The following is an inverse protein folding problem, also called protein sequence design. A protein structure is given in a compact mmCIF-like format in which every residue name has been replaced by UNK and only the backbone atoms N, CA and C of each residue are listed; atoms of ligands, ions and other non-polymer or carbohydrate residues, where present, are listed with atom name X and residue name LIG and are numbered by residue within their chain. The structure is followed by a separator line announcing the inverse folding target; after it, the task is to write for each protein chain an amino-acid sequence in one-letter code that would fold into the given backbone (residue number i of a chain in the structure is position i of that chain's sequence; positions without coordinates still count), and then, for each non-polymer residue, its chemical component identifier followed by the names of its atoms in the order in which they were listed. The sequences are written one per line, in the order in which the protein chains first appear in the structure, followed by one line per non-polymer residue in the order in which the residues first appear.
data_IF_333263635753
#
_entry.id   IF_333263635753
#
_cell.length_a   1.000
_cell.length_b   1.000
_cell.length_c   1.000
_cell.angle_alpha   90.00
_cell.angle_beta   90.00
_cell.angle_gamma   90.00
#
_symmetry.space_group_name_H-M   'P 1'
#
loop_
_entity.id
_entity.type
_entity.pdbx_description
1 polymer ?
#
# COMPACT_ATOMS: atom_id res chain seq x y z
N UNK A 1 -21.34 65.34 -10.23
CA UNK A 1 -20.99 65.53 -8.97
C UNK A 1 -20.22 63.53 -8.89
N UNK A 2 -18.96 63.91 -9.13
CA UNK A 2 -18.58 62.70 -8.96
C UNK A 2 -18.09 62.11 -7.93
N UNK A 3 -18.28 60.51 -7.40
CA UNK A 3 -17.60 59.62 -6.57
C UNK A 3 -17.24 58.75 -7.26
N UNK A 4 -15.72 58.69 -7.64
CA UNK A 4 -15.27 57.72 -7.62
C UNK A 4 -14.20 56.79 -6.45
N UNK A 5 -15.19 55.35 -6.30
CA UNK A 5 -13.79 54.96 -5.43
C UNK A 5 -13.45 53.78 -5.81
N UNK A 6 -12.35 54.02 -5.89
CA UNK A 6 -10.85 52.99 -6.81
C UNK A 6 -10.97 52.36 -5.30
N UNK A 7 -10.78 50.75 -5.33
CA UNK A 7 -10.24 49.75 -4.92
C UNK A 7 -9.53 49.38 -5.43
N UNK A 8 -8.30 49.14 -4.51
CA UNK A 8 -7.13 48.87 -5.16
C UNK A 8 -7.02 47.33 -4.60
N UNK A 9 -6.78 46.17 -5.28
CA UNK A 9 -6.75 45.11 -5.49
C UNK A 9 -5.19 44.50 -4.91
N UNK A 10 -5.17 44.13 -3.63
CA UNK A 10 -4.18 43.47 -3.29
C UNK A 10 -3.77 42.17 -4.05
N UNK A 11 -3.06 42.17 -4.66
CA UNK A 11 -2.22 40.37 -5.65
C UNK A 11 -1.85 39.57 -4.73
N UNK A 12 -2.40 38.27 -4.23
CA UNK A 12 -1.46 37.25 -3.90
C UNK A 12 -0.12 36.65 -4.42
N UNK A 13 0.93 36.51 -4.03
CA UNK A 13 2.16 36.39 -4.40
C UNK A 13 1.92 34.38 -5.18
N UNK A 14 2.31 34.90 -6.44
CA UNK A 14 2.42 33.70 -7.15
C UNK A 14 4.32 32.59 -6.82
N UNK A 15 3.76 31.21 -5.77
CA UNK A 15 5.75 30.91 -5.54
C UNK A 15 5.64 30.35 -7.45
N UNK A 16 7.30 31.05 -7.78
CA UNK A 16 7.75 30.23 -9.19
C UNK A 16 8.11 28.99 -9.09
N UNK A 17 7.58 28.04 -9.45
CA UNK A 17 7.94 27.26 -10.05
C UNK A 17 9.32 26.69 -10.41
N UNK A 18 10.49 26.19 -9.63
CA UNK A 18 11.93 25.66 -10.56
C UNK A 18 12.15 24.55 -11.31
N UNK A 19 12.03 24.47 -12.34
CA UNK A 19 12.25 23.06 -12.80
C UNK A 19 13.30 21.87 -12.62
N UNK A 20 13.21 21.00 -12.42
CA UNK A 20 13.90 20.57 -11.94
C UNK A 20 14.63 20.00 -10.88
N UNK A 21 14.26 19.12 -10.12
CA UNK A 21 14.50 17.93 -9.20
C UNK A 21 13.81 16.61 -8.82
N UNK A 22 14.01 14.95 -9.38
CA UNK A 22 13.40 13.78 -9.17
C UNK A 22 13.21 13.72 -7.58
N UNK A 23 11.92 13.75 -7.70
CA UNK A 23 11.18 13.65 -5.81
C UNK A 23 11.27 12.07 -5.65
N UNK A 24 12.57 12.14 -5.31
CA UNK A 24 13.32 10.69 -4.42
C UNK A 24 11.94 10.84 -3.12
N UNK A 25 11.39 9.76 -3.14
CA UNK A 25 10.21 9.17 -2.16
C UNK A 25 10.86 9.42 -0.63
N UNK A 26 10.41 10.13 0.11
CA UNK A 26 10.59 10.06 0.97
C UNK A 26 9.72 9.18 1.80
N UNK A 27 10.01 7.76 2.12
CA UNK A 27 8.70 6.71 2.85
C UNK A 27 10.08 6.52 3.84
N UNK A 28 10.26 6.59 4.92
CA UNK A 28 10.93 6.37 6.14
C UNK A 28 10.63 7.35 7.49
N UNK A 29 9.93 7.07 8.04
CA UNK A 29 9.70 7.53 9.67
C UNK A 29 8.90 6.36 9.97
N UNK A 30 10.07 5.80 11.17
CA UNK A 30 9.79 4.33 11.99
C UNK A 30 8.85 5.09 13.15
N UNK A 31 7.65 4.71 13.52
CA UNK A 31 6.97 4.45 14.11
C UNK A 31 7.52 4.42 15.50
N UNK A 32 7.55 5.39 16.49
CA UNK A 32 7.89 5.29 17.74
C UNK A 32 6.80 4.81 18.76
N UNK A 33 7.26 3.35 18.80
CA UNK A 33 6.38 2.79 20.02
C UNK A 33 6.95 3.53 21.58
N UNK A 34 5.77 3.51 22.38
CA UNK A 34 5.87 3.93 23.89
C UNK A 34 6.91 3.49 24.43
N UNK A 35 7.71 3.93 25.02
CA UNK A 35 8.80 3.95 26.20
C UNK A 35 8.46 3.16 27.27
N UNK A 36 8.55 1.54 27.17
CA UNK A 36 7.86 0.92 28.37
C UNK A 36 9.34 1.47 29.61
N UNK A 37 9.35 1.52 30.75
CA UNK A 37 10.33 1.70 32.13
C UNK A 37 11.64 0.74 31.85
N UNK A 38 12.78 0.80 31.53
CA UNK A 38 13.74 0.26 31.71
C UNK A 38 14.16 0.33 32.88
N UNK A 39 13.77 -1.17 33.62
CA UNK A 39 14.56 -1.29 34.78
C UNK A 39 15.28 -2.94 34.56
N UNK A 40 16.49 -2.53 34.23
CA UNK A 40 17.26 -3.65 34.07
C UNK A 40 19.20 -2.70 34.14
N UNK A 41 19.26 -2.35 35.00
CA UNK A 41 20.80 -2.34 35.58
C UNK A 41 21.34 -3.56 35.64
N UNK A 42 22.58 -3.74 34.90
CA UNK A 42 23.13 -5.18 35.58
C UNK A 42 24.03 -4.90 37.01
N UNK A 43 23.58 -5.50 37.70
CA UNK A 43 24.80 -5.28 39.63
C UNK A 43 25.88 -5.79 38.87
N UNK A 44 26.44 -5.00 38.92
CA UNK A 44 28.00 -5.00 39.18
C UNK A 44 28.36 -6.21 40.30
N UNK A 45 29.48 -7.04 39.85
CA UNK A 45 29.70 -7.95 41.16
C UNK A 45 30.28 -7.36 42.33
N UNK A 46 29.62 -7.78 43.56
CA UNK A 46 30.54 -7.21 44.61
C UNK A 46 31.82 -8.08 45.11
N UNK A 47 33.27 -7.45 45.00
CA UNK A 47 34.39 -7.75 45.62
C UNK A 47 33.80 -8.26 46.63
N UNK A 48 34.44 -9.56 47.36
CA UNK A 48 35.16 -10.17 48.10
C UNK A 48 35.93 -8.67 49.29
N UNK A 49 35.21 -8.83 50.55
CA UNK A 49 36.23 -8.16 51.56
C UNK A 49 37.35 -8.85 51.89
N UNK A 50 38.47 -8.06 51.17
CA UNK A 50 39.89 -8.21 52.23
C UNK A 50 39.80 -8.72 53.91
N UNK A 51 40.12 -9.88 54.40
CA UNK A 51 40.08 -9.43 56.21
C UNK A 51 41.71 -8.65 56.84
N UNK A 52 41.31 -7.75 57.00
CA UNK A 52 42.49 -7.08 58.21
C UNK A 52 43.01 -7.89 58.74
N UNK A 53 44.07 -7.56 58.92
CA UNK A 53 45.02 -8.20 59.96
C UNK A 53 45.27 -8.38 61.23
N UNK A 54 44.74 -9.22 62.00
CA UNK A 54 44.82 -8.85 63.47
C UNK A 54 46.47 -8.81 64.40
N UNK A 55 46.58 -7.49 65.10
CA UNK A 55 47.39 -7.55 65.80
C UNK A 55 48.04 -8.31 66.50
N UNK A 56 49.30 -8.42 66.44
CA UNK A 56 50.01 -8.85 67.81
C UNK A 56 50.08 -8.58 69.23
N UNK A 57 50.13 -9.44 69.49
CA UNK A 57 50.81 -9.86 71.50
C UNK A 57 51.45 -10.50 71.65
N UNK A 58 52.92 -9.65 71.93
CA UNK A 58 53.45 -10.43 72.67
C UNK A 58 53.68 -10.23 74.06
N UNK A 59 53.78 -11.31 75.11
CA UNK A 59 54.73 -11.04 76.01
C UNK A 59 55.58 -12.36 76.50
N UNK A 60 56.83 -11.89 76.17
CA UNK A 60 57.58 -12.10 77.55
C UNK A 60 57.84 -13.28 78.55
N UNK A 61 58.66 -13.37 78.56
CA UNK A 61 59.79 -14.40 80.16
C UNK A 61 59.98 -15.69 80.10
N UNK A 62 61.05 -16.41 79.64
CA UNK A 62 61.71 -17.08 80.59
C UNK A 62 62.74 -18.08 79.67
N UNK A 63 64.26 -17.62 80.62
CA UNK A 63 65.45 -18.18 80.06
C UNK A 63 65.39 -19.25 81.13
N UNK A 64 66.35 -20.10 81.15
CA UNK A 64 66.96 -20.86 79.97
C UNK A 64 67.72 -22.37 80.80
N UNK A 65 67.71 -23.17 79.90
CA UNK A 65 68.53 -24.63 80.30
C UNK A 65 69.22 -25.24 79.17
N UNK A 66 70.52 -24.77 79.17
CA UNK A 66 71.63 -26.06 78.13
C UNK A 66 71.53 -27.22 78.70
N UNK A 67 71.30 -27.71 77.60
CA UNK A 67 71.58 -29.56 77.23
C UNK A 67 72.43 -29.51 75.72
N UNK A 68 73.50 -30.12 76.13
CA UNK A 68 74.35 -30.02 74.68
C UNK A 68 74.02 -31.90 74.26
N UNK A 69 73.53 -31.96 73.21
CA UNK A 69 73.50 -33.05 72.61
C UNK A 69 73.97 -33.15 71.16
N UNK A 70 74.94 -33.49 70.64
CA UNK A 70 74.97 -34.43 69.21
C UNK A 70 74.41 -33.68 68.38
N UNK A 71 75.83 -33.67 67.49
CA UNK A 71 75.90 -33.43 66.11
C UNK A 71 74.89 -34.27 64.90
N UNK A 72 74.46 -33.69 64.56
CA UNK A 72 73.63 -34.99 63.51
C UNK A 72 73.89 -34.35 61.90
N UNK A 73 74.66 -35.79 61.47
CA UNK A 73 74.95 -34.91 59.98
C UNK A 73 73.59 -34.14 59.31
N UNK A 74 73.82 -32.96 58.77
CA UNK A 74 72.54 -32.84 57.77
C UNK A 74 72.42 -33.35 56.71
N UNK A 75 71.37 -34.66 56.19
CA UNK A 75 70.88 -34.97 54.94
C UNK A 75 70.61 -33.48 54.26
N UNK A 76 71.03 -33.83 52.97
CA UNK A 76 71.18 -33.05 51.81
C UNK A 76 69.27 -32.43 51.08
N UNK A 77 69.26 -31.57 51.86
CA UNK A 77 67.69 -31.50 51.61
C UNK A 77 67.59 -30.82 50.07
N UNK A 78 66.81 -32.66 49.23
CA UNK A 78 66.76 -32.12 48.17
C UNK A 78 66.18 -30.41 47.46
N UNK A 79 66.85 -30.15 46.92
CA UNK A 79 65.91 -28.66 46.60
C UNK A 79 64.92 -29.31 45.74
N UNK A 80 63.91 -29.37 45.63
CA UNK A 80 62.65 -29.68 44.75
C UNK A 80 62.12 -28.31 44.19
N UNK A 81 62.38 -27.39 44.49
CA UNK A 81 62.42 -26.06 43.62
C UNK A 81 62.41 -25.67 42.31
N UNK A 82 63.20 -25.84 41.12
CA UNK A 82 63.54 -26.06 39.72
C UNK A 82 62.74 -27.24 39.60
N UNK A 83 62.29 -28.62 40.22
CA UNK A 83 61.48 -29.11 39.55
C UNK A 83 60.07 -28.74 39.60
N UNK A 84 59.01 -28.23 41.02
CA UNK A 84 57.98 -27.68 41.18
C UNK A 84 57.90 -26.24 39.93
N UNK A 85 58.78 -25.99 39.45
CA UNK A 85 58.82 -24.77 38.41
C UNK A 85 58.53 -25.17 37.42
N UNK A 86 59.42 -26.28 37.13
CA UNK A 86 58.86 -26.87 35.71
C UNK A 86 57.77 -27.54 35.03
N UNK A 87 57.43 -28.23 36.63
CA UNK A 87 55.88 -28.62 36.52
C UNK A 87 54.72 -27.18 36.32
N UNK A 88 55.46 -26.65 37.08
CA UNK A 88 53.99 -25.19 36.95
C UNK A 88 53.96 -24.75 35.72
N UNK A 89 55.41 -24.91 34.93
CA UNK A 89 55.60 -24.09 33.67
C UNK A 89 54.52 -25.22 32.39
N UNK A 90 54.81 -25.96 32.42
CA UNK A 90 54.17 -27.47 31.85
C UNK A 90 52.58 -27.34 32.25
N UNK A 91 51.87 -27.24 33.16
CA UNK A 91 50.82 -27.15 33.64
C UNK A 91 50.22 -26.09 33.14
N UNK A 92 51.30 -24.75 33.04
CA UNK A 92 50.47 -23.81 32.42
C UNK A 92 49.81 -23.84 30.96
N UNK A 93 50.86 -23.90 30.37
CA UNK A 93 51.22 -24.43 28.77
C UNK A 93 50.11 -25.23 28.68
N UNK A 94 49.92 -26.67 29.22
CA UNK A 94 48.59 -26.82 29.00
C UNK A 94 47.33 -26.24 28.86
N UNK A 95 47.34 -25.28 29.90
CA UNK A 95 45.96 -24.79 30.35
C UNK A 95 45.83 -24.08 28.68
N UNK A 96 47.01 -23.07 28.36
CA UNK A 96 47.02 -21.75 27.99
C UNK A 96 46.46 -23.05 26.57
N UNK A 97 47.04 -24.33 26.17
CA UNK A 97 46.73 -24.67 24.59
C UNK A 97 45.46 -25.08 24.55
N UNK A 98 44.73 -25.39 25.73
CA UNK A 98 43.02 -25.75 25.79
C UNK A 98 42.20 -24.71 25.96
N UNK A 99 42.60 -23.56 26.42
CA UNK A 99 42.27 -22.46 26.47
C UNK A 99 41.94 -22.01 24.64
N UNK A 100 42.67 -22.04 23.86
CA UNK A 100 43.39 -21.99 22.33
C UNK A 100 42.31 -22.60 21.80
N UNK A 101 42.44 -23.71 21.89
CA UNK A 101 41.42 -24.91 21.37
C UNK A 101 39.93 -24.48 21.46
N UNK A 102 39.69 -24.05 22.74
CA UNK A 102 37.96 -23.61 23.12
C UNK A 102 37.87 -22.39 22.60
N UNK A 103 38.56 -21.65 22.44
CA UNK A 103 38.50 -20.12 22.12
C UNK A 103 37.72 -20.67 19.98
N UNK A 104 38.73 -20.89 19.72
CA UNK A 104 38.55 -21.43 18.25
C UNK A 104 37.60 -22.29 17.84
N UNK A 105 36.82 -22.97 18.96
CA UNK A 105 36.05 -23.58 18.58
C UNK A 105 33.98 -22.85 18.74
N UNK A 106 34.83 -22.35 20.33
CA UNK A 106 33.47 -21.27 20.39
C UNK A 106 33.42 -20.28 19.07
N UNK A 107 34.67 -19.93 18.71
CA UNK A 107 34.33 -18.75 17.10
C UNK A 107 33.75 -19.43 16.04
N UNK A 108 34.23 -20.97 15.64
CA UNK A 108 33.36 -21.69 14.53
C UNK A 108 31.83 -21.61 14.43
N UNK A 109 31.75 -22.38 16.28
CA UNK A 109 30.07 -22.22 16.38
C UNK A 109 29.65 -20.94 16.20
N UNK A 110 30.26 -19.93 16.82
CA UNK A 110 29.88 -18.54 16.48
C UNK A 110 29.22 -17.87 15.40
N UNK A 111 30.35 -18.31 14.53
CA UNK A 111 30.37 -18.67 12.66
C UNK A 111 29.09 -18.99 12.12
N UNK A 112 29.47 -20.55 12.81
CA UNK A 112 28.38 -21.56 12.13
C UNK A 112 27.19 -20.65 12.84
N UNK A 113 26.92 -20.62 13.68
CA UNK A 113 25.30 -20.28 14.26
C UNK A 113 25.20 -18.42 13.40
N UNK A 114 25.72 -17.65 13.16
CA UNK A 114 25.49 -16.46 12.48
C UNK A 114 25.12 -16.84 11.09
N UNK A 115 25.96 -17.52 10.22
CA UNK A 115 25.65 -17.68 8.79
C UNK A 115 24.46 -18.45 8.68
N UNK A 116 24.06 -19.16 9.81
CA UNK A 116 23.08 -20.49 9.60
C UNK A 116 21.41 -19.44 9.69
N UNK A 117 21.80 -18.41 10.64
CA UNK A 117 20.43 -17.38 10.47
C UNK A 117 20.00 -16.85 9.91
N UNK A 118 21.34 -16.45 8.94
CA UNK A 118 21.21 -15.76 7.68
C UNK A 118 20.94 -15.93 5.98
N UNK A 119 21.67 -17.50 6.42
CA UNK A 119 20.63 -18.45 5.29
C UNK A 119 19.38 -18.62 5.91
N UNK A 120 18.89 -18.96 7.08
CA UNK A 120 17.55 -19.08 7.32
C UNK A 120 16.33 -17.95 7.35
N UNK A 121 17.22 -16.84 7.44
CA UNK A 121 16.20 -15.60 7.21
C UNK A 121 15.63 -15.48 5.55
N UNK A 122 17.02 -15.65 4.65
CA UNK A 122 17.00 -15.29 3.97
C UNK A 122 16.00 -16.32 2.54
N UNK A 123 15.90 -17.45 3.18
CA UNK A 123 15.08 -18.61 2.95
C UNK A 123 13.72 -18.56 3.13
N UNK A 124 13.29 -18.25 4.22
CA UNK A 124 12.28 -17.53 5.05
C UNK A 124 11.83 -16.04 3.60
N UNK A 125 12.45 -15.28 3.82
CA UNK A 125 12.16 -14.08 3.07
C UNK A 125 11.68 -14.20 1.82
N UNK A 126 12.95 -15.37 1.25
CA UNK A 126 11.63 -15.21 -0.25
C UNK A 126 10.38 -16.83 -0.43
N UNK A 127 10.78 -17.44 0.51
CA UNK A 127 9.14 -17.68 0.43
C UNK A 127 8.04 -17.52 1.04
N UNK A 128 8.45 -16.19 2.30
CA UNK A 128 7.33 -15.42 1.86
C UNK A 128 6.74 -14.33 1.08
N UNK A 129 8.48 -13.95 0.14
CA UNK A 129 7.92 -13.19 -1.03
C UNK A 129 7.01 -14.56 -2.15
N UNK A 130 7.43 -15.29 -2.89
CA UNK A 130 6.73 -16.25 -3.48
C UNK A 130 5.30 -16.53 -2.81
N UNK A 131 4.98 -17.06 -1.79
CA UNK A 131 3.65 -17.17 -1.22
C UNK A 131 2.78 -16.20 -1.40
N UNK A 132 2.91 -14.60 -1.11
CA UNK A 132 2.31 -13.43 -1.33
C UNK A 132 2.35 -13.33 -2.83
N UNK A 133 3.28 -13.12 -3.77
CA UNK A 133 3.52 -13.21 -5.07
C UNK A 133 2.16 -13.93 -5.64
N UNK A 134 2.32 -15.45 -5.47
CA UNK A 134 1.28 -16.29 -5.82
C UNK A 134 -0.15 -16.02 -4.95
N UNK A 135 0.15 -15.59 -4.02
CA UNK A 135 -1.96 -14.87 -3.39
C UNK A 135 -1.90 -13.36 -3.84
N UNK A 136 -1.06 -12.92 -4.49
CA UNK A 136 -1.62 -11.60 -5.78
C UNK A 136 -1.96 -11.96 -6.62
N UNK A 137 -1.00 -12.95 -7.08
CA UNK A 137 -1.29 -13.41 -8.62
C UNK A 137 -2.57 -14.17 -8.85
N UNK A 138 -2.97 -14.52 -7.91
CA UNK A 138 -4.28 -15.67 -7.84
C UNK A 138 -5.79 -14.69 -7.63
N UNK A 139 -5.28 -13.90 -6.60
CA UNK A 139 -6.05 -12.64 -6.26
C UNK A 139 -6.43 -11.69 -7.75
N UNK A 140 -5.40 -11.25 -8.50
CA UNK A 140 -5.28 -10.73 -9.69
C UNK A 140 -6.04 -11.11 -10.64
N UNK A 141 -5.85 -12.73 -11.33
CA UNK A 141 -6.46 -13.61 -11.82
C UNK A 141 -8.04 -13.83 -11.67
N UNK A 142 -8.65 -13.93 -9.80
CA UNK A 142 -9.41 -13.86 -9.93
C UNK A 142 -10.53 -12.63 -9.77
N UNK A 143 -9.75 -11.34 -9.98
CA UNK A 143 -10.60 -9.98 -10.40
C UNK A 143 -10.58 -10.04 -12.22
N UNK A 144 -9.73 -10.56 -12.45
CA UNK A 144 -9.87 -10.37 -13.97
C UNK A 144 -10.99 -11.41 -14.85
N UNK A 145 -11.33 -12.28 -13.88
CA UNK A 145 -12.20 -13.35 -14.44
C UNK A 145 -14.03 -12.52 -14.37
N UNK A 146 -13.84 -11.20 -13.48
CA UNK A 146 -14.87 -10.50 -13.86
C UNK A 146 -14.52 -8.71 -13.81
N UNK A 147 -14.15 -8.22 -15.10
CA UNK A 147 -13.77 -7.00 -14.69
C UNK A 147 -15.31 -6.33 -15.49
N UNK A 148 -16.27 -6.46 -14.85
CA UNK A 148 -17.53 -5.40 -14.81
C UNK A 148 -18.27 -5.60 -13.85
N UNK A 149 -18.86 -4.50 -13.35
CA UNK A 149 -19.85 -3.95 -12.43
C UNK A 149 -20.86 -3.74 -12.68
N UNK A 150 -21.85 -3.99 -11.88
CA UNK A 150 -23.44 -3.56 -12.95
C UNK A 150 -23.75 -2.02 -12.40
N UNK A 151 -24.49 -1.27 -13.34
CA UNK A 151 -24.87 -0.07 -12.60
C UNK A 151 -26.33 -0.66 -12.29
N UNK A 152 -27.08 0.16 -11.45
CA UNK A 152 -28.12 0.42 -11.28
C UNK A 152 -29.30 2.05 -11.21
N UNK A 153 -30.07 2.25 -12.04
CA UNK A 153 -30.72 3.05 -12.13
C UNK A 153 -31.99 2.78 -10.66
N UNK A 154 -32.68 4.41 -10.82
CA UNK A 154 -33.71 4.62 -9.73
C UNK A 154 -34.65 3.35 -10.30
N UNK A 155 -35.48 2.65 -9.15
CA UNK A 155 -36.83 1.54 -9.65
C UNK A 155 -37.75 2.22 -10.47
N UNK A 156 -37.99 3.52 -10.19
CA UNK A 156 -39.16 4.27 -10.37
C UNK A 156 -38.74 4.92 -11.58
N UNK A 157 -37.51 4.74 -11.92
CA UNK A 157 -37.27 4.86 -13.38
C UNK A 157 -37.30 3.76 -14.36
N UNK A 158 -37.83 2.40 -14.02
CA UNK A 158 -37.44 1.27 -14.46
C UNK A 158 -36.32 0.58 -14.47
N UNK A 159 -35.84 0.78 -13.27
CA UNK A 159 -34.64 0.06 -12.93
C UNK A 159 -33.50 -0.57 -13.67
N UNK A 160 -33.32 0.49 -14.69
CA UNK A 160 -32.06 0.13 -15.80
C UNK A 160 -30.79 -0.40 -14.64
N UNK A 161 -30.46 -1.15 -15.52
CA UNK A 161 -29.20 -2.03 -15.13
C UNK A 161 -28.50 -2.59 -16.29
N UNK A 162 -26.88 -2.13 -16.23
CA UNK A 162 -26.40 -2.45 -17.42
C UNK A 162 -24.98 -2.90 -16.42
N UNK A 163 -24.14 -3.40 -17.20
CA UNK A 163 -22.84 -3.85 -17.29
C UNK A 163 -21.32 -3.09 -17.53
N UNK A 164 -20.44 -2.53 -16.52
CA UNK A 164 -19.50 -1.04 -17.03
C UNK A 164 -18.37 -1.49 -16.14
N UNK A 165 -16.96 -1.19 -16.96
CA UNK A 165 -15.58 -1.94 -16.31
C UNK A 165 -15.64 -1.42 -15.06
N UNK A 166 -14.64 -1.77 -14.01
CA UNK A 166 -14.61 -2.12 -12.82
C UNK A 166 -13.79 -0.77 -12.64
N UNK A 167 -12.70 -0.33 -13.61
CA UNK A 167 -12.16 0.91 -13.65
C UNK A 167 -12.70 2.27 -14.27
N UNK A 168 -13.87 2.16 -14.09
CA UNK A 168 -14.80 3.32 -14.53
C UNK A 168 -15.70 4.11 -12.98
N UNK A 169 -15.52 5.30 -12.57
CA UNK A 169 -15.80 5.59 -11.91
C UNK A 169 -17.32 6.21 -12.22
N UNK A 170 -18.01 6.17 -10.79
CA UNK A 170 -19.77 6.85 -11.46
C UNK A 170 -19.89 7.93 -10.18
N UNK A 171 -20.70 8.62 -11.63
CA UNK A 171 -21.29 10.05 -10.62
C UNK A 171 -22.49 10.98 -11.13
N UNK A 172 -23.18 10.54 -9.90
CA UNK A 172 -25.00 10.47 -10.39
C UNK A 172 -25.15 12.25 -10.22
N UNK A 173 -25.67 12.87 -10.93
CA UNK A 173 -25.44 14.17 -11.03
C UNK A 173 -27.15 14.51 -10.34
N UNK A 174 -28.22 13.91 -10.96
CA UNK A 174 -29.62 13.93 -10.75
C UNK A 174 -30.22 12.11 -10.29
N UNK A 175 -30.44 12.29 -9.27
CA UNK A 175 -31.20 10.99 -8.56
C UNK A 175 -32.72 11.07 -8.52
N UNK A 176 -33.20 11.44 -9.58
CA UNK A 176 -34.26 11.39 -9.94
C UNK A 176 -35.90 12.20 -8.80
N UNK A 177 -34.68 12.25 -7.79
CA UNK A 177 -36.03 12.84 -6.92
C UNK A 177 -36.65 13.49 -6.87
N UNK A 178 -38.08 13.67 -6.19
CA UNK A 178 -39.31 14.53 -6.37
C UNK A 178 -39.67 14.69 -7.82
N UNK A 179 -39.81 13.25 -8.91
CA UNK A 179 -39.74 12.92 -10.29
C UNK A 179 -39.29 14.17 -11.53
N UNK A 180 -38.13 14.38 -11.11
CA UNK A 180 -36.88 15.33 -12.21
C UNK A 180 -36.77 13.69 -13.20
N UNK A 181 -35.84 14.43 -13.95
CA UNK A 181 -34.90 13.52 -14.67
C UNK A 181 -33.79 12.86 -13.82
N UNK A 182 -33.56 11.56 -14.05
CA UNK A 182 -31.77 11.32 -13.96
C UNK A 182 -31.15 11.38 -15.05
N UNK A 183 -29.92 11.47 -14.12
CA UNK A 183 -28.28 11.46 -14.80
C UNK A 183 -27.21 11.38 -14.27
N UNK A 184 -26.63 10.57 -14.93
CA UNK A 184 -25.46 9.76 -14.18
C UNK A 184 -24.38 10.42 -15.03
N UNK A 185 -23.05 9.78 -14.61
CA UNK A 185 -21.79 10.17 -15.44
C UNK A 185 -21.16 9.24 -15.44
N UNK A 186 -19.86 8.36 -16.09
CA UNK A 186 -18.97 7.64 -15.84
C UNK A 186 -18.07 7.67 -16.70
N UNK A 187 -16.66 7.22 -16.20
CA UNK A 187 -15.36 7.97 -16.61
C UNK A 187 -14.71 6.74 -16.40
N UNK A 188 -13.36 6.50 -16.68
CA UNK A 188 -12.36 5.63 -16.53
C UNK A 188 -11.13 6.46 -14.99
N UNK A 189 -11.27 5.70 -14.40
CA UNK A 189 -10.51 6.43 -12.81
C UNK A 189 -11.29 7.06 -11.94
N UNK A 190 -12.06 8.45 -12.42
CA UNK A 190 -12.58 9.54 -12.07
C UNK A 190 -13.36 10.25 -13.17
N UNK A 191 -14.74 10.37 -12.50
CA UNK A 191 -15.67 11.84 -13.28
C UNK A 191 -14.80 13.27 -12.74
N UNK A 192 -14.54 13.45 -13.78
CA UNK A 192 -14.63 15.44 -13.00
C UNK A 192 -15.36 16.62 -13.67
N UNK A 193 -15.18 17.69 -13.33
CA UNK A 193 -16.24 18.74 -13.63
C UNK A 193 -17.39 17.74 -14.61
N UNK A 194 -18.81 17.86 -14.33
CA UNK A 194 -19.70 17.56 -15.46
C UNK A 194 -19.65 19.39 -16.14
N UNK A 195 -19.66 19.22 -17.75
CA UNK A 195 -20.06 19.99 -18.08
C UNK A 195 -19.72 19.74 -19.57
N UNK A 196 -20.23 21.10 -20.64
CA UNK A 196 -19.87 20.65 -22.18
C UNK A 196 -18.67 20.65 -22.90
N UNK A 197 -17.91 20.63 -22.05
CA UNK A 197 -16.67 21.04 -22.62
C UNK A 197 -15.58 19.76 -22.02
N UNK A 198 -16.05 19.00 -20.90
CA UNK A 198 -15.74 17.76 -20.37
C UNK A 198 -16.40 16.61 -21.42
N UNK A 199 -15.29 15.59 -21.98
CA UNK A 199 -15.53 14.07 -22.74
C UNK A 199 -15.77 13.11 -21.50
N UNK A 200 -17.20 12.90 -21.72
CA UNK A 200 -17.62 11.37 -21.25
C UNK A 200 -17.26 9.80 -21.61
N UNK A 201 -16.96 9.24 -21.11
CA UNK A 201 -17.29 7.98 -21.48
C UNK A 201 -18.54 7.17 -21.41
N UNK A 202 -18.97 7.72 -20.71
CA UNK A 202 -20.65 7.30 -20.47
C UNK A 202 -21.61 8.53 -19.81
N UNK A 203 -22.76 9.33 -20.47
CA UNK A 203 -23.91 9.88 -19.89
C UNK A 203 -25.11 9.22 -19.73
N UNK A 204 -25.49 8.90 -18.53
CA UNK A 204 -26.93 7.98 -18.68
C UNK A 204 -27.85 8.93 -18.49
N UNK A 205 -28.87 9.07 -18.92
CA UNK A 205 -30.44 9.91 -18.82
C UNK A 205 -31.50 8.98 -18.79
N UNK A 206 -32.10 9.00 -17.91
CA UNK A 206 -33.98 9.13 -18.18
C UNK A 206 -35.22 9.67 -17.74
N UNK A 207 -35.36 10.27 -18.56
CA UNK A 207 -35.93 11.69 -18.77
C UNK A 207 -37.13 11.35 -18.82
N UNK A 208 -38.02 12.14 -17.69
CA UNK A 208 -39.76 12.03 -17.56
C UNK A 208 -39.92 12.54 -18.92
N UNK A 209 -39.73 12.02 -20.13
CA UNK A 209 -40.33 12.42 -21.28
C UNK A 209 -41.18 11.68 -22.26
N UNK A 210 -41.67 11.35 -23.48
CA UNK A 210 -42.42 10.52 -23.98
C UNK A 210 -40.96 10.25 -24.87
N UNK A 211 -40.59 9.11 -25.64
CA UNK A 211 -39.67 8.83 -26.64
C UNK A 211 -39.68 9.47 -28.13
N UNK A 212 -41.14 9.58 -28.50
CA UNK A 212 -41.27 10.55 -29.72
C UNK A 212 -41.01 11.98 -29.32
N UNK A 213 -40.97 12.43 -28.03
CA UNK A 213 -40.87 13.72 -28.01
C UNK A 213 -39.46 13.91 -27.71
N UNK A 214 -38.11 13.32 -27.30
CA UNK A 214 -37.19 12.94 -27.38
C UNK A 214 -36.39 12.95 -28.71
N UNK A 215 -36.89 11.96 -29.33
CA UNK A 215 -36.23 11.62 -30.63
C UNK A 215 -36.55 13.16 -31.68
N UNK A 216 -37.44 13.99 -31.22
CA UNK A 216 -37.65 14.91 -32.24
C UNK A 216 -36.82 15.68 -31.69
N UNK A 217 -35.93 15.76 -30.39
CA UNK A 217 -34.94 16.95 -30.50
C UNK A 217 -33.61 16.64 -30.98
N UNK A 218 -33.38 15.41 -31.61
CA UNK A 218 -32.62 15.14 -32.46
C UNK A 218 -32.95 15.34 -33.97
N UNK A 219 -33.78 15.79 -34.66
CA UNK A 219 -34.10 15.87 -35.39
C UNK A 219 -33.98 16.86 -36.22
N UNK A 220 -33.49 18.15 -35.69
CA UNK A 220 -32.88 19.29 -36.63
C UNK A 220 -31.57 18.64 -36.51
N UNK A 221 -30.66 17.73 -36.13
CA UNK A 221 -29.76 17.65 -35.96
C UNK A 221 -29.19 16.20 -37.66
N UNK A 222 -30.68 16.16 -37.75
CA UNK A 222 -30.75 14.88 -38.99
C UNK A 222 -31.00 15.57 -40.19
N UNK A 223 -31.72 16.58 -40.14
CA UNK A 223 -31.75 17.31 -41.55
C UNK A 223 -31.08 18.49 -41.45
N UNK A 224 -31.24 18.92 -42.93
CA UNK A 224 -30.04 20.08 -43.30
C UNK A 224 -29.34 20.06 -44.38
N UNK A 225 -28.64 20.60 -45.07
CA UNK A 225 -27.50 20.97 -45.47
C UNK A 225 -26.24 20.40 -45.67
N UNK A 226 -26.19 20.36 -44.25
CA UNK A 226 -24.86 19.46 -43.56
C UNK A 226 -25.39 18.99 -42.14
N UNK A 227 -26.14 17.77 -42.24
CA UNK A 227 -26.31 17.02 -41.03
C UNK A 227 -25.05 16.41 -40.00
N UNK A 228 -25.46 16.86 -38.70
CA UNK A 228 -24.02 16.38 -37.97
C UNK A 228 -24.09 15.16 -37.31
N UNK A 229 -25.63 14.78 -37.29
CA UNK A 229 -26.22 13.35 -36.81
C UNK A 229 -26.87 12.17 -37.79
N UNK A 230 -26.82 11.22 -38.02
CA UNK A 230 -26.75 10.20 -38.32
C UNK A 230 -27.94 8.99 -37.65
N UNK A 231 -28.54 8.67 -37.92
CA UNK A 231 -29.95 7.61 -37.50
C UNK A 231 -29.65 6.11 -37.93
N UNK A 232 -29.44 5.36 -36.93
CA UNK A 232 -29.52 4.00 -37.53
C UNK A 232 -30.50 3.52 -36.20
N UNK A 233 -31.34 2.51 -36.85
CA UNK A 233 -32.48 1.72 -35.86
C UNK A 233 -31.37 0.34 -35.40
N UNK A 234 -31.53 -0.01 -33.88
CA UNK A 234 -30.60 -0.85 -33.73
C UNK A 234 -32.10 -1.35 -32.56
N UNK A 235 -30.77 -2.69 -32.12
CA UNK A 235 -31.74 -3.62 -31.15
C UNK A 235 -30.38 -3.75 -30.08
N UNK A 236 -30.77 -3.48 -28.54
CA UNK A 236 -29.79 -3.38 -27.64
C UNK A 236 -30.37 -4.43 -26.66
N UNK A 237 -29.82 -4.54 -25.32
CA UNK A 237 -29.86 -5.13 -24.53
C UNK A 237 -29.60 -6.72 -24.17
N UNK A 238 -29.25 -7.44 -23.41
CA UNK A 238 -28.86 -8.82 -22.94
C UNK A 238 -29.73 -9.91 -23.72
N UNK A 239 -30.75 -9.66 -24.34
CA UNK A 239 -31.75 -10.57 -25.02
C UNK A 239 -32.04 -10.00 -26.66
N UNK A 240 -31.28 -8.87 -26.87
CA UNK A 240 -31.02 -8.17 -27.79
C UNK A 240 -33.15 -7.90 -28.50
N UNK A 241 -33.64 -7.47 -27.09
CA UNK A 241 -35.18 -7.20 -27.44
C UNK A 241 -35.30 -6.00 -27.56
N UNK A 242 -34.65 -4.88 -26.90
CA UNK A 242 -35.12 -3.62 -26.85
C UNK A 242 -35.01 -2.66 -27.98
N UNK A 243 -35.56 -2.22 -28.94
CA UNK A 243 -35.49 -1.29 -29.72
C UNK A 243 -34.80 -0.12 -29.60
N UNK A 244 -34.39 0.41 -30.35
CA UNK A 244 -33.57 1.84 -30.05
C UNK A 244 -33.14 2.82 -31.48
N UNK A 245 -33.09 3.56 -31.07
CA UNK A 245 -32.39 4.56 -31.84
C UNK A 245 -30.87 5.18 -31.85
N UNK A 246 -29.72 4.87 -32.78
CA UNK A 246 -28.40 4.91 -32.25
C UNK A 246 -28.22 6.03 -33.35
N UNK A 247 -28.08 7.64 -32.73
CA UNK A 247 -28.00 8.42 -33.48
C UNK A 247 -26.03 8.74 -33.55
N UNK A 248 -25.66 8.93 -34.82
CA UNK A 248 -24.19 8.73 -34.83
C UNK A 248 -23.53 9.91 -35.30
N UNK A 249 -22.40 10.78 -34.85
CA UNK A 249 -21.97 12.13 -35.32
C UNK A 249 -21.52 13.04 -34.33
N UNK A 250 -22.02 14.10 -34.32
CA UNK A 250 -21.42 15.46 -33.48
C UNK A 250 -22.83 15.78 -32.15
N UNK A 251 -22.52 15.36 -31.05
CA UNK A 251 -23.17 15.64 -30.12
C UNK A 251 -23.90 17.44 -30.45
N UNK A 252 -25.19 17.19 -29.90
CA UNK A 252 -25.64 18.33 -30.05
C UNK A 252 -25.38 19.12 -28.85
N UNK A 253 -25.18 20.33 -29.29
CA UNK A 253 -24.51 21.68 -28.20
C UNK A 253 -22.51 21.20 -28.03
N UNK A 254 -22.30 20.28 -28.29
CA UNK A 254 -20.90 20.23 -27.80
C UNK A 254 -20.09 19.70 -29.13
N UNK A 255 -18.87 19.83 -29.45
CA UNK A 255 -17.80 19.16 -30.88
C UNK A 255 -17.52 18.35 -30.44
N UNK A 256 -18.34 17.12 -29.73
CA UNK A 256 -17.52 16.10 -29.48
C UNK A 256 -18.37 14.72 -30.51
N UNK A 257 -17.38 13.80 -31.14
CA UNK A 257 -17.86 13.07 -32.23
C UNK A 257 -18.30 11.48 -31.33
N UNK A 258 -19.48 11.30 -30.97
CA UNK A 258 -19.95 10.16 -30.37
C UNK A 258 -20.77 9.54 -31.04
N UNK A 259 -21.82 9.02 -30.10
CA UNK A 259 -22.71 7.96 -30.09
C UNK A 259 -23.83 8.59 -28.88
N UNK A 260 -25.14 8.50 -29.08
CA UNK A 260 -26.41 9.06 -28.54
C UNK A 260 -27.40 7.34 -28.80
N UNK A 261 -27.35 6.90 -28.15
CA UNK A 261 -28.40 5.43 -27.82
C UNK A 261 -29.52 6.33 -27.01
N UNK A 262 -31.02 6.45 -27.88
CA UNK A 262 -32.45 6.11 -27.35
C UNK A 262 -33.27 5.66 -27.24
N UNK A 263 -33.56 5.16 -26.29
CA UNK A 263 -34.73 3.61 -26.04
C UNK A 263 -35.94 4.23 -25.18
N UNK A 264 -36.95 3.32 -25.09
CA UNK A 264 -38.00 3.93 -24.45
C UNK A 264 -37.86 3.27 -23.30
N UNK A 265 -38.20 3.36 -21.86
CA UNK A 265 -38.33 2.36 -20.76
C UNK A 265 -39.63 3.10 -20.37
N UNK A 266 -41.05 2.11 -19.69
CA UNK A 266 -41.92 2.40 -19.47
C UNK A 266 -42.60 3.50 -20.42
N UNK A 267 -43.11 4.72 -19.39
CA UNK A 267 -43.42 5.65 -19.94
C UNK A 267 -42.38 7.16 -20.17
N UNK A 268 -41.08 6.74 -19.78
CA UNK A 268 -40.06 7.45 -19.83
C UNK A 268 -39.23 7.11 -21.21
N UNK A 269 -37.97 8.09 -21.09
CA UNK A 269 -36.90 8.01 -22.26
C UNK A 269 -35.60 7.72 -21.64
N UNK A 270 -34.77 6.05 -21.83
CA UNK A 270 -33.51 6.28 -21.45
C UNK A 270 -32.44 7.10 -22.42
N UNK A 271 -31.64 7.40 -22.43
CA UNK A 271 -30.25 8.05 -23.60
C UNK A 271 -28.91 7.41 -22.93
N UNK A 272 -28.38 6.44 -23.05
CA UNK A 272 -27.40 6.92 -23.17
C UNK A 272 -26.52 7.27 -24.36
N UNK A 273 -25.03 8.00 -23.74
CA UNK A 273 -24.37 9.11 -24.55
C UNK A 273 -23.12 8.59 -24.34
N UNK A 274 -22.32 8.23 -25.64
CA UNK A 274 -20.66 8.35 -25.37
C UNK A 274 -20.08 9.57 -26.18
N UNK A 275 -19.28 10.57 -25.45
CA UNK A 275 -18.75 11.76 -25.87
C UNK A 275 -17.62 11.26 -27.01
N UNK A 276 -17.43 10.06 -27.14
CA UNK A 276 -16.17 10.14 -27.79
C UNK A 276 -16.27 8.45 -28.81
N UNK A 277 -15.89 8.60 -29.75
CA UNK A 277 -15.93 6.90 -30.53
C UNK A 277 -14.69 6.07 -29.54
N UNK A 278 -13.58 6.73 -28.60
CA UNK A 278 -12.63 6.34 -28.28
C UNK A 278 -13.23 5.10 -27.26
N UNK A 279 -14.23 5.11 -26.63
CA UNK A 279 -15.03 4.41 -25.97
C UNK A 279 -16.32 3.27 -26.40
N UNK A 280 -15.77 3.43 -28.09
CA UNK A 280 -17.14 2.06 -28.63
C UNK A 280 -17.01 1.25 -28.32
N UNK A 281 -15.65 0.63 -27.75
CA UNK A 281 -15.67 -0.92 -27.74
C UNK A 281 -16.06 -1.05 -26.10
N UNK A 282 -16.38 -0.58 -25.06
CA UNK A 282 -16.75 -0.40 -24.12
C UNK A 282 -18.14 -0.22 -24.20
N UNK A 283 -18.86 1.17 -24.67
CA UNK A 283 -20.16 1.12 -24.85
C UNK A 283 -20.70 -0.02 -25.47
N UNK A 284 -20.27 -0.35 -26.65
CA UNK A 284 -21.06 -1.64 -26.97
C UNK A 284 -21.40 -2.72 -26.50
N UNK A 285 -19.97 -2.81 -25.41
CA UNK A 285 -20.66 -4.04 -24.28
C UNK A 285 -21.22 -3.89 -23.40
N UNK A 286 -21.40 -3.06 -22.96
CA UNK A 286 -22.62 -2.04 -22.09
C UNK A 286 -23.92 -2.48 -22.83
N UNK A 287 -23.92 -1.58 -24.20
CA UNK A 287 -25.30 -1.94 -24.34
C UNK A 287 -25.80 -3.17 -24.85
N UNK A 288 -24.98 -4.19 -25.08
CA UNK A 288 -25.30 -5.53 -25.27
C UNK A 288 -25.78 -6.37 -23.68
N UNK A 289 -25.47 -5.57 -22.28
CA UNK A 289 -25.50 -6.07 -21.17
C UNK A 289 -27.22 -5.08 -20.65
N UNK A 290 -27.26 -4.24 -21.35
CA UNK A 290 -28.75 -3.39 -20.75
C UNK A 290 -30.11 -4.46 -20.55
N UNK A 291 -30.85 -3.76 -19.62
CA UNK A 291 -31.68 -4.84 -18.96
C UNK A 291 -32.36 -3.58 -17.87
N UNK A 292 -33.77 -3.45 -18.26
CA UNK A 292 -34.79 -2.92 -17.42
C UNK A 292 -36.20 -3.69 -16.87
N UNK A 293 -36.58 -3.47 -15.76
CA UNK A 293 -37.97 -3.54 -15.34
C UNK A 293 -39.33 -3.18 -16.67
N UNK A 294 -39.67 -4.10 -17.34
CA UNK A 294 -40.73 -3.70 -17.94
C UNK A 294 -42.12 -3.52 -17.03
#
# INVERSE_FOLDING_TARGET
MDNKQSFTSGQPGQPTAQPGQPLTAAFSQPITSPQGADMSQPMQPVQPAQPMPEAQKNPITGVPMIMQAAAAIPEPKKDYKPLIRTIAIIALSLISVTFIGLFIWMYTQYDDARTNVDGQINVAVTKAIDENTMKLENEFAEREKYPFQTFAGPEDYGGLTFEYPKTWSVYVAADASHGGDFEAYLNPVEVYEVGDTTIDALRVKVLNKAFDDVAAMYQRDLEGDQPTLRLESVVIGQNNDIPANKYIGIIPGTEFDGYIIVFKIRDKTAILQTDSKLFEADYNTLLASVRFNA
#
